data_IF_018105516243
#
_entry.id   IF_018105516243
#
_cell.length_a   1.000
_cell.length_b   1.000
_cell.length_c   1.000
_cell.angle_alpha   90.00
_cell.angle_beta   90.00
_cell.angle_gamma   90.00
#
_symmetry.space_group_name_H-M   'P 1'
#
loop_
_entity.id
_entity.type
_entity.pdbx_description
1 polymer ?
#
# COMPACT_ATOMS: atom_id res chain seq x y z
N UNK A 1 -19.24 -18.20 5.60
CA UNK A 1 -18.36 -16.94 6.09
C UNK A 1 -18.35 -16.86 7.20
N UNK A 2 -17.31 -16.68 8.06
CA UNK A 2 -17.45 -16.65 9.41
C UNK A 2 -16.47 -15.29 9.80
N UNK A 3 -15.72 -14.65 8.50
CA UNK A 3 -14.86 -13.54 9.14
C UNK A 3 -14.83 -12.75 7.66
N UNK A 4 -13.94 -12.06 7.29
CA UNK A 4 -13.55 -10.68 6.34
C UNK A 4 -12.33 -10.48 6.45
N UNK A 5 -11.24 -11.02 5.27
CA UNK A 5 -9.87 -9.59 5.34
C UNK A 5 -10.45 -8.59 4.75
N UNK A 6 -10.65 -7.49 5.15
CA UNK A 6 -10.61 -6.37 3.92
C UNK A 6 -9.29 -6.23 3.50
N UNK A 7 -9.03 -5.89 2.43
CA UNK A 7 -8.15 -5.03 1.65
C UNK A 7 -8.32 -3.52 1.80
N UNK A 8 -7.54 -2.67 2.43
CA UNK A 8 -7.59 -1.45 2.26
C UNK A 8 -8.19 -0.79 1.03
N UNK A 9 -9.11 -0.97 0.34
CA UNK A 9 -9.53 -0.11 -0.13
C UNK A 9 -9.11 1.13 -0.35
N UNK A 10 -9.72 2.02 -1.33
CA UNK A 10 -8.69 3.29 -1.65
C UNK A 10 -9.87 4.23 -0.37
N UNK A 11 -9.74 4.20 0.74
CA UNK A 11 -10.47 5.36 1.69
C UNK A 11 -9.80 6.64 1.47
N UNK A 12 -8.94 6.98 0.43
CA UNK A 12 -8.66 8.11 0.20
C UNK A 12 -9.82 9.08 -0.54
N UNK A 13 -10.50 8.37 -1.09
CA UNK A 13 -12.15 9.35 -1.21
C UNK A 13 -12.98 9.85 -0.36
N UNK A 14 -12.97 8.71 0.64
CA UNK A 14 -13.58 8.81 2.25
C UNK A 14 -12.79 10.34 2.98
N UNK A 15 -12.53 11.37 2.51
CA UNK A 15 -11.75 12.61 2.85
C UNK A 15 -12.91 13.56 3.49
N UNK A 16 -13.73 13.83 2.30
CA UNK A 16 -14.93 14.52 1.83
C UNK A 16 -15.70 14.22 3.08
N UNK A 17 -15.86 13.50 3.72
CA UNK A 17 -16.83 13.32 4.41
C UNK A 17 -16.85 12.39 5.39
N UNK A 18 -16.36 12.95 6.90
CA UNK A 18 -15.99 12.06 8.01
C UNK A 18 -17.41 11.95 8.87
N UNK A 19 -18.11 12.49 8.31
CA UNK A 19 -19.31 12.41 8.94
C UNK A 19 -20.74 11.71 8.15
N UNK A 20 -20.56 10.83 7.09
CA UNK A 20 -21.53 10.11 6.70
C UNK A 20 -22.43 10.90 6.23
N UNK A 21 -21.93 12.32 5.80
CA UNK A 21 -23.81 12.89 5.45
C UNK A 21 -23.96 13.27 3.88
N UNK A 22 -23.19 12.58 3.36
CA UNK A 22 -23.23 12.79 1.82
C UNK A 22 -23.10 11.00 1.25
N UNK A 23 -24.26 10.54 0.87
CA UNK A 23 -24.64 9.37 0.65
C UNK A 23 -23.12 9.16 -0.35
N UNK A 24 -22.64 7.70 0.21
CA UNK A 24 -21.64 6.94 -0.60
C UNK A 24 -22.34 7.36 -2.29
N UNK A 25 -21.84 7.61 -2.93
CA UNK A 25 -22.68 8.25 -4.32
C UNK A 25 -21.97 7.17 -5.73
N UNK A 26 -21.26 6.33 -5.25
CA UNK A 26 -21.41 5.12 -6.01
C UNK A 26 -21.98 4.13 -4.74
N UNK A 27 -22.79 3.18 -4.78
CA UNK A 27 -22.83 1.87 -4.27
C UNK A 27 -21.53 1.18 -4.57
N UNK A 28 -20.72 1.25 -4.05
CA UNK A 28 -19.24 0.90 -3.55
C UNK A 28 -19.48 -0.56 -2.64
N UNK A 29 -19.75 -1.11 -3.46
CA UNK A 29 -19.08 -2.83 -3.04
C UNK A 29 -17.88 -2.72 -3.31
N UNK A 30 -16.84 -2.04 -2.51
CA UNK A 30 -15.54 -1.19 -2.84
C UNK A 30 -14.42 -1.31 -4.04
N UNK A 31 -14.08 -0.62 -4.57
CA UNK A 31 -12.96 -0.98 -5.47
C UNK A 31 -11.81 -1.81 -4.48
N UNK A 32 -11.75 -2.63 -3.84
CA UNK A 32 -11.75 -3.23 -2.50
C UNK A 32 -12.02 -4.59 -2.51
N UNK A 33 -11.16 -5.79 -2.55
CA UNK A 33 -11.24 -7.31 -3.06
C UNK A 33 -11.62 -7.70 -1.13
N UNK A 34 -12.73 -7.71 -0.90
CA UNK A 34 -13.45 -8.46 0.34
C UNK A 34 -12.61 -10.31 0.09
N UNK A 35 -11.98 -10.99 1.01
CA UNK A 35 -11.98 -11.97 1.06
C UNK A 35 -12.78 -12.65 2.05
N UNK A 36 -13.26 -13.39 2.07
CA UNK A 36 -13.75 -14.06 2.64
C UNK A 36 -13.21 -15.42 3.76
N UNK A 37 -13.40 -15.42 4.71
CA UNK A 37 -12.62 -16.92 5.80
C UNK A 37 -13.90 -17.44 6.20
N UNK A 38 -12.75 -18.97 6.22
CA UNK A 38 -14.07 -19.52 7.04
C UNK A 38 -12.80 -20.09 8.05
N UNK A 39 -13.76 -20.93 8.98
CA UNK A 39 -13.19 -21.74 10.60
C UNK A 39 -12.41 -22.65 9.65
N UNK A 40 -11.39 -23.55 9.99
CA UNK A 40 -10.91 -24.47 9.58
C UNK A 40 -11.90 -25.93 9.64
N UNK A 41 -12.83 -25.68 10.85
CA UNK A 41 -14.06 -26.66 11.40
C UNK A 41 -15.04 -26.87 10.44
N UNK A 42 -15.15 -25.82 9.70
CA UNK A 42 -16.23 -25.19 8.90
C UNK A 42 -16.30 -26.32 7.63
N UNK A 43 -14.81 -26.68 7.03
CA UNK A 43 -14.27 -27.22 5.94
C UNK A 43 -14.13 -28.53 6.15
N UNK A 44 -15.04 -29.12 5.13
CA UNK A 44 -14.90 -30.79 5.78
C UNK A 44 -14.01 -31.55 5.25
N UNK A 45 -13.21 -31.22 4.57
CA UNK A 45 -12.23 -31.99 3.71
C UNK A 45 -11.37 -31.44 4.69
N UNK A 46 -10.83 -30.39 5.44
CA UNK A 46 -9.65 -30.09 6.20
C UNK A 46 -10.06 -30.76 7.52
N UNK A 47 -11.35 -30.58 7.88
CA UNK A 47 -11.75 -31.73 8.84
C UNK A 47 -10.96 -32.93 8.83
N UNK A 48 -11.42 -33.79 8.04
CA UNK A 48 -11.19 -35.01 7.50
C UNK A 48 -9.96 -35.04 7.10
N UNK A 49 -8.84 -34.27 6.85
CA UNK A 49 -7.60 -34.77 6.62
C UNK A 49 -6.76 -34.32 7.56
N UNK A 50 -7.32 -32.96 8.76
CA UNK A 50 -6.91 -33.26 9.62
C UNK A 50 -7.11 -33.91 10.90
N UNK A 51 -8.05 -35.08 11.06
CA UNK A 51 -8.09 -35.77 12.02
C UNK A 51 -8.01 -37.50 11.38
N UNK A 52 -7.63 -37.49 10.04
CA UNK A 52 -6.67 -38.77 9.47
C UNK A 52 -5.36 -38.75 9.87
N UNK A 53 -4.62 -37.20 10.08
CA UNK A 53 -3.28 -36.89 10.37
C UNK A 53 -2.95 -36.46 11.71
N UNK A 54 -3.76 -36.48 12.53
CA UNK A 54 -3.50 -36.35 14.21
C UNK A 54 -3.08 -34.91 14.04
N UNK A 55 -3.91 -33.90 13.35
CA UNK A 55 -3.54 -32.07 13.34
C UNK A 55 -5.08 -32.28 14.31
N UNK A 56 -4.68 -31.50 14.93
CA UNK A 56 -6.03 -31.00 16.48
C UNK A 56 -7.02 -29.87 16.07
N UNK A 57 -8.15 -30.00 15.32
CA UNK A 57 -9.34 -29.02 14.85
C UNK A 57 -9.82 -28.24 15.89
N UNK A 58 -9.14 -28.38 17.32
CA UNK A 58 -9.33 -27.34 18.71
C UNK A 58 -7.95 -27.03 18.51
N UNK A 59 -7.53 -25.78 18.30
CA UNK A 59 -6.44 -25.15 18.49
C UNK A 59 -6.60 -23.81 19.89
N UNK A 60 -5.35 -24.15 20.51
CA UNK A 60 -5.67 -22.60 21.57
C UNK A 60 -6.44 -21.61 21.24
N UNK A 61 -6.10 -20.70 19.63
CA UNK A 61 -7.45 -19.98 19.00
C UNK A 61 -7.88 -20.79 17.61
N UNK A 62 -8.73 -20.19 17.08
CA UNK A 62 -9.75 -20.08 15.82
C UNK A 62 -8.25 -19.46 14.73
N UNK A 63 -8.51 -20.55 13.82
CA UNK A 63 -7.73 -19.99 12.79
C UNK A 63 -8.60 -20.84 11.40
N UNK A 64 -8.31 -19.51 10.64
CA UNK A 64 -9.22 -20.03 9.40
C UNK A 64 -8.33 -20.03 8.33
N UNK A 65 -9.23 -20.92 7.09
CA UNK A 65 -8.27 -20.67 5.74
C UNK A 65 -9.15 -19.61 4.98
N UNK A 66 -8.60 -19.21 3.89
CA UNK A 66 -8.70 -18.23 3.14
C UNK A 66 -9.86 -18.85 1.72
N UNK A 67 -11.49 -18.77 2.55
CA UNK A 67 -12.47 -19.24 2.03
C UNK A 67 -12.83 -18.48 1.07
N UNK A 68 -12.99 -18.39 -0.26
CA UNK A 68 -13.47 -18.28 -1.06
C UNK A 68 -12.87 -18.57 -2.71
N UNK A 69 -13.37 -18.74 -3.67
CA UNK A 69 -12.92 -18.85 -4.84
C UNK A 69 -13.61 -17.81 -6.18
N UNK A 70 -14.28 -16.92 -5.12
CA UNK A 70 -14.88 -15.63 -5.77
C UNK A 70 -13.88 -14.28 -5.25
N UNK A 71 -13.55 -13.65 -5.70
CA UNK A 71 -13.57 -12.10 -5.43
C UNK A 71 -15.36 -11.94 -5.86
N UNK A 72 -15.18 -10.65 -5.17
CA UNK A 72 -16.36 -9.37 -5.77
C UNK A 72 -15.29 -8.53 -5.96
N UNK A 73 -15.24 -8.27 -7.60
CA UNK A 73 -14.28 -7.09 -8.10
C UNK A 73 -15.41 -6.27 -9.02
N UNK A 74 -16.28 -5.44 -8.61
CA UNK A 74 -17.09 -4.37 -9.83
C UNK A 74 -15.48 -4.09 -10.33
N UNK A 75 -15.21 -4.14 -11.80
CA UNK A 75 -14.70 -3.51 -12.48
C UNK A 75 -14.51 -2.29 -12.28
N UNK A 76 -13.74 -1.45 -12.30
CA UNK A 76 -13.71 -0.13 -12.04
C UNK A 76 -14.40 0.80 -12.92
N UNK A 77 -15.16 0.34 -13.64
CA UNK A 77 -16.37 1.26 -14.22
C UNK A 77 -17.18 2.13 -13.92
N UNK A 78 -17.22 3.31 -13.89
CA UNK A 78 -17.70 3.93 -13.15
C UNK A 78 -19.63 3.71 -13.98
N UNK A 79 -20.62 3.94 -12.92
CA UNK A 79 -22.05 3.66 -13.07
C UNK A 79 -22.23 5.17 -14.25
N UNK A 80 -22.53 4.60 -15.47
CA UNK A 80 -22.88 5.53 -16.58
C UNK A 80 -21.40 6.38 -17.28
N UNK A 81 -20.15 4.90 -17.14
CA UNK A 81 -19.36 5.32 -18.00
C UNK A 81 -19.97 4.65 -19.47
N UNK A 82 -19.41 5.71 -20.74
CA UNK A 82 -19.72 5.54 -21.98
C UNK A 82 -19.07 3.87 -22.49
N UNK A 83 -18.38 3.64 -21.71
CA UNK A 83 -17.88 1.64 -21.70
C UNK A 83 -18.98 1.10 -21.01
N UNK A 84 -20.65 1.17 -20.44
CA UNK A 84 -21.49 0.48 -20.29
C UNK A 84 -22.42 1.05 -21.11
N UNK A 85 -23.47 -0.02 -21.49
CA UNK A 85 -24.77 0.29 -21.60
C UNK A 85 -25.55 1.02 -20.52
N UNK A 86 -26.68 1.90 -21.00
CA UNK A 86 -27.35 2.79 -20.60
C UNK A 86 -28.44 1.99 -19.48
N UNK A 87 -27.82 2.38 -18.55
CA UNK A 87 -28.44 1.32 -17.35
C UNK A 87 -27.75 -0.12 -16.89
N UNK A 88 -26.74 -0.39 -17.03
CA UNK A 88 -25.84 -1.26 -17.02
C UNK A 88 -24.91 -0.71 -15.63
N UNK A 89 -24.29 -1.79 -14.78
CA UNK A 89 -23.85 -1.34 -13.83
C UNK A 89 -22.72 -2.43 -13.78
N UNK A 90 -21.21 -1.84 -13.48
CA UNK A 90 -20.27 -2.89 -13.77
C UNK A 90 -20.62 -4.38 -12.81
N UNK A 91 -19.90 -5.02 -13.74
CA UNK A 91 -20.91 -6.63 -13.18
C UNK A 91 -19.85 -6.97 -12.30
N UNK A 92 -19.72 -7.36 -11.24
CA UNK A 92 -18.85 -8.33 -10.00
C UNK A 92 -18.33 -9.31 -10.64
N UNK A 93 -16.80 -8.84 -10.97
CA UNK A 93 -16.23 -10.17 -11.51
C UNK A 93 -15.94 -10.75 -10.23
N UNK A 94 -16.51 -12.60 -10.97
CA UNK A 94 -16.38 -13.94 -10.05
C UNK A 94 -15.09 -14.48 -10.28
N UNK A 95 -14.08 -14.17 -9.80
CA UNK A 95 -12.68 -14.62 -10.35
C UNK A 95 -12.27 -15.56 -9.36
N UNK A 96 -11.49 -16.90 -9.38
CA UNK A 96 -10.90 -18.00 -8.54
C UNK A 96 -9.63 -17.85 -8.83
N UNK A 97 -8.91 -17.00 -7.05
CA UNK A 97 -7.77 -17.50 -6.99
C UNK A 97 -6.75 -18.94 -6.70
N UNK A 98 -6.46 -19.60 -7.01
CA UNK A 98 -5.48 -20.54 -7.21
C UNK A 98 -6.56 -22.05 -6.62
N UNK A 99 -7.49 -22.07 -8.19
CA UNK A 99 -8.65 -23.41 -8.14
C UNK A 99 -8.20 -24.36 -7.34
N UNK A 100 -6.92 -25.30 -7.40
CA UNK A 100 -6.47 -26.68 -6.96
C UNK A 100 -6.07 -26.48 -5.88
N UNK A 101 -5.97 -25.39 -4.99
CA UNK A 101 -5.60 -24.97 -3.11
C UNK A 101 -5.63 -24.04 -2.59
N UNK A 102 -6.93 -24.04 -2.85
CA UNK A 102 -7.77 -22.85 -1.45
C UNK A 102 -7.93 -23.42 -0.25
N UNK A 103 -8.45 -24.90 -0.51
CA UNK A 103 -8.75 -25.72 0.61
C UNK A 103 -8.09 -26.41 1.34
N UNK A 104 -6.45 -26.37 1.31
CA UNK A 104 -5.22 -27.17 1.61
C UNK A 104 -4.96 -26.83 3.11
N UNK A 105 -4.44 -28.59 3.79
CA UNK A 105 -4.07 -27.95 5.54
C UNK A 105 -3.44 -26.59 5.64
N UNK A 106 -2.38 -26.47 4.63
CA UNK A 106 -1.33 -25.58 4.74
C UNK A 106 -1.67 -23.71 4.23
N UNK A 107 -2.86 -23.55 4.23
CA UNK A 107 -3.05 -22.48 3.85
C UNK A 107 -4.27 -22.10 4.53
N UNK A 108 -3.82 -21.67 5.43
CA UNK A 108 -4.08 -21.04 6.87
C UNK A 108 -4.25 -19.34 6.90
N UNK A 109 -4.64 -19.12 7.97
CA UNK A 109 -4.09 -17.24 8.22
C UNK A 109 -3.30 -17.47 8.97
N UNK A 110 -2.71 -17.88 9.31
CA UNK A 110 -1.63 -18.26 10.71
C UNK A 110 -0.51 -18.64 9.76
N UNK A 111 -0.45 -19.05 8.82
CA UNK A 111 0.84 -19.32 7.95
C UNK A 111 1.09 -18.24 7.41
N UNK A 112 -0.04 -17.81 6.75
CA UNK A 112 0.11 -16.55 5.33
C UNK A 112 -0.44 -14.94 5.43
N UNK A 113 -0.54 -15.14 6.52
CA UNK A 113 -1.05 -13.61 7.07
C UNK A 113 -0.96 -13.33 8.61
N UNK A 114 -1.08 -14.16 9.67
CA UNK A 114 -1.02 -13.19 10.82
C UNK A 114 0.20 -12.72 11.14
N UNK A 115 1.97 -12.85 10.33
CA UNK A 115 2.83 -12.01 10.52
C UNK A 115 2.54 -10.58 10.67
N UNK A 116 1.86 -10.21 9.56
CA UNK A 116 1.20 -8.84 8.98
C UNK A 116 0.18 -8.65 10.12
N UNK A 117 -1.06 -9.78 9.96
CA UNK A 117 -2.96 -9.21 10.81
C UNK A 117 -2.83 -10.24 12.12
N UNK A 118 -2.06 -10.54 12.70
CA UNK A 118 -1.96 -10.45 14.32
C UNK A 118 -0.78 -10.19 14.99
N UNK A 119 -0.80 -9.79 16.71
CA UNK A 119 -0.41 -9.45 17.66
C UNK A 119 0.04 -10.61 18.53
N UNK A 120 0.61 -10.83 19.16
CA UNK A 120 1.31 -11.30 20.44
C UNK A 120 1.12 -12.94 19.80
N UNK A 121 1.26 -13.26 18.42
CA UNK A 121 1.36 -14.57 17.41
C UNK A 121 2.39 -15.61 18.26
N UNK A 122 2.32 -16.82 17.97
CA UNK A 122 2.69 -17.69 18.57
C UNK A 122 2.35 -18.83 17.50
N UNK A 123 3.02 -19.77 16.89
CA UNK A 123 2.71 -21.09 16.06
C UNK A 123 3.47 -22.42 16.31
N UNK A 124 2.68 -23.41 16.11
CA UNK A 124 3.73 -24.45 16.17
C UNK A 124 3.14 -25.37 14.78
N UNK A 125 4.41 -25.82 14.42
CA UNK A 125 3.97 -26.22 12.69
C UNK A 125 4.46 -28.09 12.19
N UNK A 126 3.97 -28.46 11.48
CA UNK A 126 4.92 -30.11 11.17
C UNK A 126 4.94 -29.85 9.66
N UNK A 127 5.34 -30.54 9.56
CA UNK A 127 5.84 -31.10 7.58
C UNK A 127 4.92 -32.88 7.88
N UNK A 128 3.72 -32.79 7.16
CA UNK A 128 3.09 -33.94 6.20
C UNK A 128 3.23 -34.29 5.41
N UNK A 129 3.94 -35.92 5.23
CA UNK A 129 4.04 -36.02 3.47
C UNK A 129 2.88 -37.74 3.54
N UNK A 130 1.86 -37.03 2.23
CA UNK A 130 1.32 -38.32 1.82
C UNK A 130 1.73 -39.08 0.88
N UNK A 131 1.18 -39.68 0.53
CA UNK A 131 1.64 -40.66 -1.11
C UNK A 131 1.61 -39.97 -2.29
N UNK A 132 1.11 -39.20 -2.71
CA UNK A 132 0.97 -37.76 -3.54
C UNK A 132 1.19 -36.19 -3.26
N UNK A 133 1.01 -36.06 -1.78
CA UNK A 133 1.47 -34.40 -1.39
C UNK A 133 2.39 -34.12 -0.22
N UNK A 134 3.07 -33.49 -0.20
CA UNK A 134 3.82 -32.77 0.78
C UNK A 134 3.47 -31.55 1.22
N UNK A 135 2.42 -31.76 2.43
CA UNK A 135 1.90 -30.54 3.03
C UNK A 135 3.07 -29.84 4.13
N UNK A 136 3.59 -28.65 3.85
CA UNK A 136 4.91 -27.96 4.26
C UNK A 136 4.36 -27.19 5.45
N UNK A 137 4.92 -27.15 6.68
CA UNK A 137 4.21 -26.02 8.04
C UNK A 137 2.67 -25.77 7.71
N UNK A 138 2.02 -27.52 7.70
CA UNK A 138 0.75 -27.39 8.61
C UNK A 138 0.65 -26.59 10.30
N UNK A 139 0.01 -25.60 10.32
CA UNK A 139 -0.04 -25.31 12.04
C UNK A 139 -0.75 -26.18 12.53
N UNK A 140 0.00 -26.48 13.78
CA UNK A 140 -0.70 -27.77 14.85
C UNK A 140 -0.99 -26.88 16.02
N UNK A 141 -0.63 -25.86 16.58
CA UNK A 141 -1.38 -24.96 17.74
C UNK A 141 -0.82 -23.17 16.74
N UNK A 142 -2.00 -22.72 17.08
CA UNK A 142 -2.01 -21.27 17.01
C UNK A 142 -2.78 -20.68 18.09
N UNK A 143 -1.73 -19.35 18.35
CA UNK A 143 -2.39 -18.54 19.65
C UNK A 143 -1.78 -17.21 19.05
N UNK A 144 -2.94 -15.97 19.76
CA UNK A 144 -2.90 -14.81 19.27
C UNK A 144 -3.58 -14.17 20.18
N UNK A 145 -2.86 -13.16 20.90
CA UNK A 145 -3.48 -11.90 21.47
C UNK A 145 -4.85 -11.19 20.85
N UNK A 146 -4.75 -10.56 19.71
CA UNK A 146 -5.83 -10.26 18.40
C UNK A 146 -5.19 -10.80 17.10
N UNK A 147 -5.88 -10.66 16.24
CA UNK A 147 -6.08 -10.27 14.85
C UNK A 147 -6.33 -9.13 14.06
N UNK A 148 -5.43 -8.16 14.48
CA UNK A 148 -5.50 -7.28 13.92
C UNK A 148 -4.18 -6.06 14.26
N UNK A 149 -3.71 -5.20 13.91
CA UNK A 149 -2.83 -4.29 13.81
C UNK A 149 -3.18 -3.45 14.78
N UNK A 150 -2.57 -3.77 16.34
CA UNK A 150 -2.69 -3.29 17.45
C UNK A 150 -1.45 -2.35 17.69
N UNK A 151 -1.40 -1.93 18.74
CA UNK A 151 -0.44 -1.08 19.56
C UNK A 151 1.14 -1.83 19.39
N UNK A 152 0.88 -3.52 19.74
CA UNK A 152 1.96 -4.41 19.78
C UNK A 152 2.73 -4.88 19.01
N UNK A 153 1.79 -4.50 17.65
CA UNK A 153 2.56 -4.72 16.17
C UNK A 153 3.56 -3.54 16.11
N UNK A 154 3.49 -2.14 16.67
CA UNK A 154 4.54 -1.18 16.57
C UNK A 154 5.81 -0.86 17.88
N UNK A 155 4.52 -1.05 19.04
CA UNK A 155 5.50 -0.81 19.79
C UNK A 155 5.83 -1.78 20.69
N UNK A 156 5.77 -3.40 19.88
CA UNK A 156 6.15 -4.56 20.69
C UNK A 156 5.63 -5.14 21.79
N UNK A 157 5.81 -5.96 22.56
CA UNK A 157 4.96 -6.54 23.63
C UNK A 157 4.66 -5.62 24.80
N UNK A 158 3.72 -5.50 25.41
CA UNK A 158 3.60 -4.52 26.25
C UNK A 158 3.19 -4.66 27.72
N UNK A 159 3.80 -6.36 27.96
CA UNK A 159 3.37 -6.67 29.50
C UNK A 159 3.73 -6.19 30.37
N UNK A 160 5.24 -5.43 30.35
CA UNK A 160 6.42 -5.08 31.05
C UNK A 160 6.28 -3.87 31.54
N UNK A 161 5.52 -3.22 30.09
CA UNK A 161 5.03 -1.53 30.33
C UNK A 161 3.81 -1.68 31.22
N UNK A 162 2.81 -2.38 30.74
CA UNK A 162 1.60 -2.38 31.69
C UNK A 162 1.71 -2.63 33.39
N UNK A 163 2.87 -3.47 33.57
CA UNK A 163 3.48 -3.55 34.72
C UNK A 163 3.89 -2.20 35.37
N UNK A 164 4.03 -1.60 35.04
CA UNK A 164 4.72 -0.01 35.33
C UNK A 164 6.12 0.21 35.13
N UNK A 165 7.13 -0.63 34.24
CA UNK A 165 8.02 -0.01 33.96
C UNK A 165 7.91 0.65 32.28
N UNK A 166 7.44 2.24 32.48
CA UNK A 166 7.06 2.29 31.42
C UNK A 166 7.92 2.73 30.05
N UNK A 167 9.30 2.42 30.44
CA UNK A 167 10.09 2.25 29.29
C UNK A 167 10.12 1.06 28.91
N UNK A 168 9.61 0.16 29.41
CA UNK A 168 10.11 -1.33 28.50
C UNK A 168 8.90 -1.18 27.61
N UNK A 169 8.92 -0.71 26.04
CA UNK A 169 8.20 -0.72 25.33
C UNK A 169 8.53 0.17 24.38
N UNK A 170 8.71 -0.24 22.87
CA UNK A 170 9.06 0.29 21.55
C UNK A 170 8.55 1.77 21.42
N UNK A 171 9.83 2.92 21.53
CA UNK A 171 9.15 3.92 20.79
C UNK A 171 9.42 4.52 19.31
N UNK A 172 8.88 4.44 18.53
CA UNK A 172 9.15 4.82 17.61
C UNK A 172 10.19 5.60 17.11
N UNK A 173 9.72 6.60 17.98
CA UNK A 173 10.64 8.16 17.53
C UNK A 173 12.08 8.32 18.14
N UNK A 174 12.42 7.12 18.63
CA UNK A 174 13.88 6.41 19.02
C UNK A 174 14.42 5.59 18.61
N UNK A 175 13.80 4.95 17.77
CA UNK A 175 14.71 4.31 16.41
C UNK A 175 15.17 4.76 15.40
N UNK A 176 16.52 4.19 14.73
CA UNK A 176 17.27 4.86 14.08
C UNK A 176 15.99 4.83 12.97
N UNK A 177 16.41 5.76 11.71
CA UNK A 177 16.03 5.88 10.89
C UNK A 177 15.48 4.54 9.67
N UNK A 178 16.58 3.62 9.43
CA UNK A 178 16.37 2.21 8.99
C UNK A 178 15.03 1.07 10.52
N UNK A 179 15.50 1.06 10.95
CA UNK A 179 14.61 0.49 12.28
C UNK A 179 13.24 1.02 11.96
N UNK A 180 12.78 2.18 12.01
CA UNK A 180 12.04 3.10 11.60
C UNK A 180 11.19 3.02 11.03
N UNK A 181 11.76 2.30 9.56
CA UNK A 181 11.77 2.22 8.09
C UNK A 181 10.96 0.82 8.11
N UNK A 182 11.62 -0.39 8.36
CA UNK A 182 11.64 -1.83 8.85
C UNK A 182 10.01 -1.72 10.01
N UNK A 183 10.35 -1.47 10.61
CA UNK A 183 8.71 -1.29 11.62
C UNK A 183 7.18 -0.86 10.49
N UNK A 184 7.64 -0.41 9.86
CA UNK A 184 6.22 -0.54 8.79
C UNK A 184 6.66 -1.63 7.58
N UNK A 185 8.16 -1.72 7.28
CA UNK A 185 8.43 -2.87 6.41
C UNK A 185 8.02 -4.18 7.37
N UNK A 186 8.23 -4.59 7.91
CA UNK A 186 7.47 -5.36 8.84
C UNK A 186 6.46 -6.01 7.45
N UNK A 187 5.31 -5.42 7.75
CA UNK A 187 3.97 -5.48 6.29
C UNK A 187 4.13 -5.40 5.07
N UNK A 188 4.45 -3.68 4.98
CA UNK A 188 4.66 -3.14 3.72
C UNK A 188 5.91 -2.80 2.73
N UNK A 189 7.12 -4.20 3.29
CA UNK A 189 8.50 -4.26 2.08
C UNK A 189 8.53 -5.67 1.06
N UNK A 190 7.34 -6.42 1.23
CA UNK A 190 7.16 -7.36 0.39
C UNK A 190 5.87 -7.79 0.66
N UNK A 191 5.35 -7.94 -0.95
CA UNK A 191 4.03 -8.70 -1.65
C UNK A 191 4.41 -10.32 -1.53
N UNK A 192 5.58 -10.47 -2.28
CA UNK A 192 5.76 -12.30 -2.06
C UNK A 192 7.20 -12.42 -1.35
N UNK A 193 7.45 -12.10 -0.04
CA UNK A 193 8.52 -12.46 0.18
C UNK A 193 8.08 -13.49 1.09
N UNK A 194 9.23 -14.51 1.25
CA UNK A 194 9.40 -15.60 1.90
C UNK A 194 9.84 -15.56 3.16
N UNK A 195 9.95 -16.14 4.37
CA UNK A 195 10.49 -16.30 5.20
C UNK A 195 11.83 -17.27 5.14
N UNK A 196 13.16 -16.55 5.65
CA UNK A 196 14.34 -17.45 5.35
C UNK A 196 13.92 -18.69 6.28
N UNK A 197 13.94 -18.92 7.22
CA UNK A 197 13.86 -19.67 8.39
C UNK A 197 12.69 -19.67 8.97
N UNK A 198 12.13 -21.34 8.20
CA UNK A 198 12.01 -22.12 7.50
C UNK A 198 11.83 -21.21 6.09
N UNK A 199 13.11 -21.50 4.85
CA UNK A 199 13.25 -21.08 3.57
C UNK A 199 11.34 -21.45 2.96
N UNK A 200 11.23 -20.53 2.19
CA UNK A 200 10.15 -20.70 1.52
C UNK A 200 8.86 -20.70 1.83
N UNK A 201 8.28 -20.71 3.61
CA UNK A 201 7.31 -21.17 3.99
C UNK A 201 6.14 -20.10 4.78
N UNK A 202 6.56 -19.12 5.18
CA UNK A 202 6.10 -17.72 5.66
C UNK A 202 6.12 -16.93 4.86
N UNK A 203 4.55 -16.26 4.49
CA UNK A 203 5.05 -14.69 3.85
C UNK A 203 4.83 -13.40 4.47
N UNK A 204 5.55 -13.52 5.53
CA UNK A 204 6.00 -12.66 6.25
C UNK A 204 7.09 -12.56 6.85
N UNK A 205 7.79 -11.75 7.68
CA UNK A 205 8.52 -11.73 8.19
C UNK A 205 9.25 -12.72 10.04
N UNK A 206 8.85 -14.05 9.42
CA UNK A 206 9.36 -15.15 10.42
C UNK A 206 10.79 -15.84 10.56
N UNK A 207 11.37 -15.64 11.45
CA UNK A 207 12.45 -16.90 11.43
C UNK A 207 12.11 -18.15 12.80
N UNK A 208 12.56 -18.91 12.15
CA UNK A 208 11.82 -20.32 13.37
C UNK A 208 13.14 -20.18 14.49
N UNK A 209 14.38 -19.89 14.39
CA UNK A 209 15.57 -19.97 15.26
C UNK A 209 15.64 -18.80 16.17
N UNK A 210 14.47 -17.88 15.68
CA UNK A 210 13.70 -16.80 16.63
C UNK A 210 12.70 -16.93 17.44
N UNK A 211 12.14 -18.33 17.65
CA UNK A 211 11.10 -18.94 18.37
C UNK A 211 10.84 -18.92 19.96
N UNK A 212 12.43 -18.26 20.74
CA UNK A 212 12.58 -18.45 21.89
C UNK A 212 12.68 -16.95 21.96
N UNK A 213 12.76 -16.17 21.21
CA UNK A 213 12.77 -14.66 21.24
C UNK A 213 11.47 -13.98 21.89
N UNK A 214 11.56 -12.70 22.34
CA UNK A 214 10.98 -12.27 22.70
C UNK A 214 9.14 -11.80 21.63
N UNK A 215 9.78 -12.07 20.14
CA UNK A 215 8.95 -11.91 19.50
C UNK A 215 7.80 -13.05 18.72
N UNK A 216 8.67 -14.44 19.26
CA UNK A 216 8.02 -16.10 18.75
C UNK A 216 8.27 -16.35 17.98
N UNK A 217 8.97 -15.90 17.21
CA UNK A 217 9.86 -15.95 15.55
C UNK A 217 9.02 -15.25 14.86
N UNK A 218 8.34 -14.22 14.90
CA UNK A 218 7.89 -13.14 14.27
C UNK A 218 9.19 -11.62 14.54
N UNK A 219 9.07 -10.84 13.73
CA UNK A 219 10.23 -9.21 13.47
C UNK A 219 9.78 -8.62 14.41
N UNK A 220 10.40 -8.09 15.47
CA UNK A 220 9.97 -7.05 16.40
C UNK A 220 11.41 -6.02 16.11
N UNK A 221 10.88 -4.60 15.99
CA UNK A 221 11.24 -3.51 15.13
C UNK A 221 12.44 -3.20 16.25
N UNK A 222 13.85 -2.90 15.66
CA UNK A 222 14.79 -2.27 16.79
C UNK A 222 15.00 -3.02 17.45
N UNK A 223 14.95 -4.29 17.34
CA UNK A 223 15.61 -5.49 18.50
C UNK A 223 16.40 -6.95 16.86
N UNK A 224 15.35 -6.17 16.10
CA UNK A 224 15.66 -7.47 14.70
C UNK A 224 15.82 -7.03 13.55
N UNK A 225 16.75 -7.21 12.24
CA UNK A 225 16.79 -6.73 11.35
C UNK A 225 15.57 -7.01 10.64
N UNK A 226 15.18 -6.77 9.65
CA UNK A 226 14.14 -6.99 8.97
C UNK A 226 15.04 -8.41 7.64
N UNK A 227 15.79 -7.84 7.56
CA UNK A 227 16.44 -8.53 6.23
C UNK A 227 17.15 -10.08 6.87
N UNK A 228 17.05 -10.40 7.84
CA UNK A 228 17.23 -11.87 8.19
C UNK A 228 16.04 -12.66 8.70
N UNK A 229 14.91 -12.18 8.16
CA UNK A 229 13.75 -12.55 8.65
C UNK A 229 13.45 -13.12 6.99
N UNK A 230 13.89 -12.17 5.88
CA UNK A 230 13.40 -12.95 4.70
C UNK A 230 14.08 -13.57 3.51
N UNK A 231 13.86 -14.01 2.61
CA UNK A 231 14.91 -14.58 1.56
C UNK A 231 15.14 -13.62 0.32
N UNK A 232 16.37 -13.52 0.32
CA UNK A 232 16.62 -12.03 -0.68
C UNK A 232 15.86 -10.85 -0.28
N UNK A 233 16.15 -10.14 0.95
CA UNK A 233 15.62 -8.91 1.18
C UNK A 233 16.61 -7.95 0.52
N UNK A 234 15.27 -6.98 -0.06
CA UNK A 234 15.66 -5.68 -1.00
C UNK A 234 16.21 -6.16 -2.32
N UNK A 235 15.93 -7.72 -2.95
CA UNK A 235 15.96 -8.37 -4.00
C UNK A 235 14.76 -7.94 -5.08
N UNK A 236 14.70 -7.65 -6.51
CA UNK A 236 14.07 -7.56 -7.20
C UNK A 236 13.70 -8.77 -7.82
N UNK A 237 12.27 -8.88 -8.51
CA UNK A 237 11.64 -9.77 -9.39
C UNK A 237 10.94 -9.21 -10.38
N UNK A 238 11.20 -9.69 -11.89
CA UNK A 238 10.48 -9.24 -12.90
C UNK A 238 9.78 -10.37 -13.29
N UNK A 239 9.55 -11.33 -12.88
CA UNK A 239 8.96 -12.69 -13.23
C UNK A 239 8.37 -13.39 -12.02
N UNK A 240 8.00 -13.08 -11.11
CA UNK A 240 7.07 -13.09 -9.76
C UNK A 240 7.82 -14.50 -9.36
N UNK A 241 9.34 -14.15 -9.46
CA UNK A 241 9.89 -15.10 -8.36
C UNK A 241 10.62 -15.00 -6.96
N UNK A 242 9.47 -15.23 -6.02
CA UNK A 242 10.19 -14.79 -4.78
C UNK A 242 12.00 -15.33 -4.65
N UNK A 243 12.75 -16.01 -5.09
CA UNK A 243 13.70 -16.46 -4.80
C UNK A 243 14.45 -15.84 -5.24
N UNK A 244 14.21 -14.59 -6.52
CA UNK A 244 15.26 -13.44 -6.93
C UNK A 244 14.95 -12.35 -6.54
N UNK A 245 13.83 -12.13 -5.78
CA UNK A 245 13.79 -11.08 -4.95
C UNK A 245 12.30 -10.66 -4.42
N UNK A 246 11.74 -9.88 -3.03
CA UNK A 246 10.71 -9.88 -2.86
C UNK A 246 9.56 -8.82 -3.25
N UNK A 247 10.67 -7.87 -3.76
CA UNK A 247 9.94 -6.78 -4.86
C UNK A 247 9.20 -7.31 -6.05
N UNK A 248 8.48 -7.61 -6.58
CA UNK A 248 7.68 -8.10 -7.40
C UNK A 248 7.64 -6.47 -8.63
N UNK A 249 8.22 -6.30 -9.73
CA UNK A 249 8.84 -4.57 -10.07
C UNK A 249 8.48 -4.60 -11.62
N UNK A 250 8.10 -3.53 -11.82
CA UNK A 250 7.75 -3.81 -13.55
C UNK A 250 9.65 -4.04 -14.30
N UNK A 251 9.50 -3.91 -15.27
CA UNK A 251 11.61 -4.40 -16.20
C UNK A 251 12.14 -3.10 -15.72
N UNK A 252 11.64 -1.91 -15.39
CA UNK A 252 12.39 -0.90 -14.95
C UNK A 252 13.29 -1.52 -13.41
N UNK A 253 12.48 -2.27 -12.50
CA UNK A 253 13.20 -2.65 -11.49
C UNK A 253 13.41 -1.73 -10.49
N UNK A 254 12.18 -0.65 -10.15
CA UNK A 254 12.32 0.49 -9.52
C UNK A 254 10.91 0.63 -8.63
N UNK A 255 10.05 0.29 -10.13
CA UNK A 255 8.61 0.29 -9.38
C UNK A 255 7.51 -1.18 -9.17
N UNK A 256 6.87 -1.53 -8.07
CA UNK A 256 6.13 -2.54 -7.71
C UNK A 256 4.65 -2.39 -8.44
N UNK A 257 5.09 -3.51 -9.19
CA UNK A 257 3.77 -4.18 -9.59
C UNK A 257 2.50 -4.79 -8.61
N UNK A 258 3.22 -4.48 -7.33
CA UNK A 258 2.41 -5.43 -6.15
C UNK A 258 1.93 -4.42 -5.38
N UNK A 259 1.04 -4.41 -4.01
CA UNK A 259 0.74 -4.47 -2.65
C UNK A 259 1.77 -4.63 -2.02
N UNK A 260 2.36 -3.58 -1.16
CA UNK A 260 2.99 -4.08 0.14
C UNK A 260 4.89 -3.96 -0.47
N UNK A 261 4.78 -3.67 -1.49
CA UNK A 261 6.10 -2.57 -1.64
C UNK A 261 6.61 -1.70 -1.54
N UNK A 262 5.93 -0.49 -0.65
CA UNK A 262 6.62 0.78 -0.25
C UNK A 262 7.54 0.59 0.34
N UNK A 263 8.54 -0.10 0.98
CA UNK A 263 9.46 -0.03 1.80
C UNK A 263 10.78 0.04 0.72
N UNK A 264 10.80 -1.18 -0.39
CA UNK A 264 11.68 -1.36 -1.27
C UNK A 264 11.70 -0.12 -2.39
N UNK A 265 10.50 -0.01 -2.37
CA UNK A 265 10.45 1.82 -3.17
C UNK A 265 10.46 2.92 -2.97
N UNK A 266 10.86 3.19 -1.43
CA UNK A 266 11.10 4.17 -0.35
C UNK A 266 12.81 4.33 -0.31
N UNK A 267 13.09 2.97 -0.56
CA UNK A 267 14.46 2.75 -0.08
C UNK A 267 15.11 3.21 -1.32
N UNK A 268 14.35 3.19 -2.56
CA UNK A 268 15.59 3.50 -4.12
C UNK A 268 15.12 5.24 -4.28
N UNK A 269 13.99 5.80 -3.32
CA UNK A 269 13.64 7.01 -3.54
C UNK A 269 14.50 7.95 -3.04
N UNK A 270 15.17 9.25 -3.48
CA UNK A 270 15.87 10.09 -3.20
C UNK A 270 15.10 10.54 -1.73
N UNK A 271 14.10 10.51 -1.31
CA UNK A 271 13.46 11.11 0.25
C UNK A 271 14.15 10.24 1.34
N UNK A 272 14.67 8.96 0.80
CA UNK A 272 15.61 8.24 2.29
C UNK A 272 17.04 8.57 2.03
N UNK A 273 17.74 8.70 0.51
CA UNK A 273 18.75 9.30 0.20
C UNK A 273 19.11 10.67 -0.05
N UNK A 274 18.48 11.31 0.96
CA UNK A 274 18.81 12.57 0.98
C UNK A 274 20.03 13.89 1.58
N UNK A 275 21.09 14.68 0.96
CA UNK A 275 21.73 15.42 1.99
C UNK A 275 21.23 16.40 3.33
N UNK A 276 20.08 16.09 3.56
CA UNK A 276 19.45 16.92 4.77
C UNK A 276 18.95 16.05 5.91
N UNK A 277 18.05 15.37 5.43
CA UNK A 277 17.61 14.18 6.89
C UNK A 277 17.46 12.90 5.93
N UNK A 278 17.39 11.81 6.36
CA UNK A 278 16.80 10.87 6.38
C UNK A 278 15.30 10.24 6.51
N UNK A 279 14.18 10.63 5.77
CA UNK A 279 12.88 10.28 5.75
C UNK A 279 12.39 9.07 6.47
N UNK A 280 11.22 9.14 7.07
CA UNK A 280 10.90 7.87 7.30
C UNK A 280 9.55 7.91 6.90
N UNK A 281 8.97 6.81 6.72
CA UNK A 281 7.45 6.11 6.67
C UNK A 281 6.68 7.15 7.53
N UNK A 282 6.61 7.52 8.98
CA UNK A 282 5.88 8.45 9.73
C UNK A 282 6.29 10.12 9.73
N UNK A 283 7.39 10.25 8.62
CA UNK A 283 7.57 11.74 8.60
C UNK A 283 6.39 12.32 7.48
N UNK A 284 5.77 11.30 6.24
CA UNK A 284 4.92 11.46 5.74
C UNK A 284 3.31 10.82 6.45
N UNK A 285 3.60 9.90 7.12
CA UNK A 285 2.37 8.81 7.14
C UNK A 285 2.14 9.07 9.35
N UNK A 286 0.82 8.48 9.56
CA UNK A 286 0.94 8.29 11.18
C UNK A 286 0.06 7.32 11.50
N UNK A 287 0.24 5.91 12.16
CA UNK A 287 -0.60 5.07 12.21
C UNK A 287 -1.59 5.35 13.21
N UNK A 288 -1.35 6.16 14.17
CA UNK A 288 -2.81 6.81 14.95
C UNK A 288 -3.97 7.34 14.46
N UNK A 289 -3.66 7.77 13.60
CA UNK A 289 -4.80 8.76 12.69
C UNK A 289 -5.05 8.15 11.28
N UNK A 290 -5.72 8.81 10.71
CA UNK A 290 -6.19 8.41 9.17
C UNK A 290 -5.65 9.51 8.81
N UNK A 291 -4.88 10.41 9.40
CA UNK A 291 -4.75 11.72 8.81
C UNK A 291 -3.09 11.76 8.59
N UNK A 292 -2.54 11.65 7.54
CA UNK A 292 -1.00 12.02 6.89
C UNK A 292 -0.25 11.89 7.75
N UNK A 293 -0.03 13.08 8.32
CA UNK A 293 0.96 13.46 9.74
C UNK A 293 0.14 14.16 10.96
N UNK A 294 0.26 13.76 11.96
CA UNK A 294 -0.62 14.74 13.30
C UNK A 294 -0.11 16.08 13.14
N UNK A 295 1.44 16.49 13.25
CA UNK A 295 2.51 17.30 12.88
C UNK A 295 3.46 17.06 11.95
N UNK A 296 3.84 18.23 11.56
CA UNK A 296 5.64 18.15 10.88
C UNK A 296 6.00 19.41 10.78
N UNK A 297 7.07 19.39 11.54
CA UNK A 297 7.63 20.90 11.79
C UNK A 297 9.05 20.93 10.73
N UNK A 298 9.24 21.92 10.27
CA UNK A 298 10.50 22.28 9.45
C UNK A 298 10.92 23.91 9.69
N UNK A 299 12.04 23.89 9.92
CA UNK A 299 12.43 25.54 10.70
C UNK A 299 11.37 25.70 12.06
N UNK A 300 11.40 27.02 11.49
CA UNK A 300 10.78 27.38 12.59
C UNK A 300 8.94 26.96 12.43
N UNK A 301 8.45 26.60 11.58
CA UNK A 301 7.08 26.28 11.38
C UNK A 301 6.73 25.02 11.80
N UNK A 302 5.33 24.93 12.50
CA UNK A 302 4.76 23.85 12.58
C UNK A 302 3.65 23.49 12.35
N UNK A 303 3.42 22.79 11.15
CA UNK A 303 2.00 22.59 10.45
C UNK A 303 1.16 21.18 10.69
N UNK A 304 -0.10 21.55 11.55
CA UNK A 304 -0.90 20.55 12.01
C UNK A 304 -1.87 19.51 11.07
N UNK A 305 -1.67 18.13 10.78
CA UNK A 305 -2.43 17.57 9.88
C UNK A 305 -2.23 18.20 8.04
N UNK A 306 -0.85 18.56 8.10
CA UNK A 306 -0.80 19.27 6.72
C UNK A 306 -1.22 17.97 5.79
N UNK A 307 -1.38 17.77 4.22
CA UNK A 307 -2.31 16.79 3.64
C UNK A 307 -1.43 16.74 2.17
N UNK A 308 -1.94 15.53 1.92
CA UNK A 308 -1.35 15.60 -0.07
C UNK A 308 -1.83 16.37 -1.05
N UNK A 309 -3.03 16.56 -0.59
CA UNK A 309 -3.74 16.84 -1.46
C UNK A 309 -3.68 18.41 -2.48
N UNK A 310 -3.59 19.16 -1.06
CA UNK A 310 -3.10 20.51 -1.69
C UNK A 310 -1.80 20.74 -1.25
N UNK A 311 -0.55 20.24 -1.90
CA UNK A 311 0.73 20.19 -1.84
C UNK A 311 1.42 20.41 0.00
N UNK A 312 0.54 20.66 0.73
CA UNK A 312 1.38 21.49 1.69
C UNK A 312 2.83 20.56 2.50
N UNK A 313 2.27 19.42 2.51
CA UNK A 313 2.73 18.46 3.53
C UNK A 313 4.02 18.25 2.57
N UNK A 314 4.04 18.45 0.91
CA UNK A 314 5.30 18.31 0.00
C UNK A 314 6.15 19.50 0.16
N UNK A 315 5.47 20.93 -0.24
CA UNK A 315 5.53 21.99 -0.16
C UNK A 315 6.38 22.46 1.16
N UNK A 316 5.84 21.92 2.53
CA UNK A 316 6.87 22.12 3.75
C UNK A 316 8.15 21.87 3.91
N UNK A 317 9.00 20.91 2.68
CA UNK A 317 10.18 20.79 2.29
C UNK A 317 10.82 21.23 1.41
N UNK A 318 10.14 21.37 0.44
CA UNK A 318 10.51 21.40 -0.96
C UNK A 318 10.46 23.08 -1.33
N UNK A 319 9.79 23.95 -0.74
CA UNK A 319 9.88 25.29 -0.34
C UNK A 319 10.57 25.68 -0.25
N UNK A 320 11.11 27.02 -1.37
CA UNK A 320 12.71 27.97 -1.01
C UNK A 320 13.86 26.68 -1.86
N UNK A 321 13.84 25.80 -2.38
CA UNK A 321 14.41 24.91 -2.84
C UNK A 321 14.04 24.60 -4.41
N UNK A 322 15.13 24.41 -5.21
CA UNK A 322 15.18 24.20 -6.60
C UNK A 322 14.06 24.73 -7.58
N UNK A 323 12.98 24.26 -8.32
CA UNK A 323 12.08 24.62 -8.75
C UNK A 323 10.91 25.41 -8.08
N UNK A 324 10.98 25.22 -6.44
CA UNK A 324 10.16 26.09 -6.00
C UNK A 324 10.75 27.05 -5.02
N UNK A 325 11.71 27.59 -5.15
CA UNK A 325 12.56 28.69 -4.76
C UNK A 325 11.98 29.82 -4.71
N UNK A 326 11.20 30.20 -5.27
CA UNK A 326 9.95 31.40 -5.17
C UNK A 326 9.12 30.94 -4.11
N UNK A 327 8.90 29.28 -3.95
CA UNK A 327 7.37 29.67 -2.80
C UNK A 327 8.49 29.77 -1.43
N UNK A 328 7.68 30.54 -0.66
CA UNK A 328 8.54 30.54 0.92
C UNK A 328 7.76 30.05 1.44
N UNK A 329 8.01 29.92 2.94
CA UNK A 329 7.62 29.05 3.88
C UNK A 329 6.41 29.49 4.69
N UNK A 330 6.00 30.99 4.57
CA UNK A 330 5.24 31.75 4.45
C UNK A 330 3.57 32.05 3.55
N UNK A 331 4.18 30.88 2.16
CA UNK A 331 3.27 30.54 1.53
C UNK A 331 2.66 29.20 1.45
N UNK A 332 3.62 28.53 2.34
CA UNK A 332 2.55 27.04 2.62
C UNK A 332 2.05 27.00 3.63
N UNK A 333 2.38 27.84 4.90
CA UNK A 333 1.77 28.58 5.94
C UNK A 333 0.41 29.00 5.56
N UNK A 334 0.34 29.70 4.72
CA UNK A 334 -0.84 30.45 3.75
C UNK A 334 -1.72 29.61 3.30
N UNK A 335 -1.45 28.79 2.65
CA UNK A 335 -1.95 27.31 2.05
C UNK A 335 -2.61 26.61 3.00
N UNK A 336 -2.00 26.13 4.30
CA UNK A 336 -2.25 25.23 5.22
C UNK A 336 -3.71 25.87 6.00
N UNK A 337 -3.33 27.40 5.92
CA UNK A 337 -5.11 28.16 6.89
C UNK A 337 -5.62 28.01 5.66
N UNK A 338 -5.32 28.39 4.68
CA UNK A 338 -6.62 28.30 3.76
C UNK A 338 -7.67 27.01 3.61
N UNK A 339 -7.04 26.12 3.75
CA UNK A 339 -7.79 24.66 3.94
C UNK A 339 -8.46 24.43 5.52
N UNK A 340 -8.23 25.68 6.52
CA UNK A 340 -8.98 25.56 7.53
C UNK A 340 -8.27 24.77 8.85
N UNK A 341 -6.54 24.54 8.43
CA UNK A 341 -5.74 23.80 9.49
C UNK A 341 -5.10 24.74 9.97
N UNK A 342 -4.53 24.29 11.27
CA UNK A 342 -3.49 25.10 12.30
C UNK A 342 -2.29 25.18 12.05
N UNK A 343 -1.66 26.38 11.70
CA UNK A 343 0.10 26.36 11.46
C UNK A 343 1.11 27.12 12.87
N UNK A 344 1.83 27.12 12.99
CA UNK A 344 2.22 27.78 14.28
C UNK A 344 4.06 28.13 13.47
N UNK A 345 4.13 29.29 14.01
CA UNK A 345 5.66 30.04 13.81
C UNK A 345 6.17 30.39 15.04
N UNK A 346 7.29 29.98 15.58
CA UNK A 346 7.69 29.75 16.47
C UNK A 346 7.07 29.47 17.99
N UNK A 347 6.16 28.38 18.05
CA UNK A 347 4.93 28.08 18.74
C UNK A 347 3.84 28.90 18.77
N UNK A 348 3.63 29.77 18.13
CA UNK A 348 2.95 30.79 17.97
C UNK A 348 1.74 30.28 16.93
N UNK A 349 0.37 30.29 17.11
CA UNK A 349 -0.41 30.41 16.12
C UNK A 349 -0.53 31.14 15.40
N UNK A 350 -0.38 31.16 14.04
CA UNK A 350 -0.54 32.25 12.83
C UNK A 350 -1.41 31.95 12.08
N UNK A 351 -2.08 33.57 11.70
CA UNK A 351 -3.36 33.60 10.83
C UNK A 351 -3.30 34.51 9.75
N UNK A 352 -3.83 34.60 8.36
CA UNK A 352 -3.40 35.48 7.68
C UNK A 352 -5.07 36.32 6.86
N UNK A 353 -4.80 37.27 6.20
CA UNK A 353 -5.47 37.85 5.61
C UNK A 353 -5.95 37.10 4.30
N UNK A 354 -7.24 37.77 4.32
CA UNK A 354 -7.70 36.65 2.91
C UNK A 354 -6.95 37.04 1.16
N UNK A 355 -6.21 38.36 1.51
CA UNK A 355 -5.17 39.12 0.12
C UNK A 355 -4.08 37.97 1.02
N UNK A 356 -3.77 37.68 1.75
CA UNK A 356 -2.84 37.46 1.97
C UNK A 356 -2.99 35.69 1.10
N UNK A 357 -3.65 34.91 1.67
CA UNK A 357 -4.04 34.00 1.20
C UNK A 357 -3.79 33.57 -0.23
N UNK A 358 -4.49 34.91 -1.21
CA UNK A 358 -5.06 34.56 -2.58
C UNK A 358 -3.39 34.85 -3.21
N UNK A 359 -2.45 35.85 -2.83
CA UNK A 359 -1.20 35.87 -3.24
C UNK A 359 -0.34 34.78 -3.23
N UNK A 360 -0.69 34.02 -1.47
CA UNK A 360 0.57 32.71 -1.83
C UNK A 360 -0.25 31.67 -2.78
N UNK A 361 -1.47 31.21 -2.62
CA UNK A 361 -2.11 30.31 -3.76
C UNK A 361 -1.62 30.56 -5.13
N UNK A 362 -1.93 32.02 -5.56
CA UNK A 362 -1.23 32.71 -6.85
C UNK A 362 0.47 32.24 -7.38
N UNK A 363 0.72 32.85 -5.99
CA UNK A 363 2.32 31.95 -6.37
C UNK A 363 3.01 30.62 -6.44
N UNK A 364 2.39 29.84 -5.48
CA UNK A 364 2.42 28.28 -5.52
C UNK A 364 1.80 28.08 -6.70
N UNK A 365 0.22 28.23 -7.34
CA UNK A 365 -0.01 27.78 -8.53
C UNK A 365 0.91 28.57 -9.93
N UNK A 366 1.79 29.73 -9.70
CA UNK A 366 2.70 30.26 -10.79
C UNK A 366 3.88 28.99 -10.52
N UNK A 367 4.31 28.60 -9.22
CA UNK A 367 5.50 28.39 -9.31
C UNK A 367 6.15 26.76 -9.60
N UNK A 368 4.50 26.19 -8.91
CA UNK A 368 4.09 24.58 -9.75
C UNK A 368 4.26 24.67 -11.59
N UNK A 369 2.84 25.90 -11.70
CA UNK A 369 3.11 25.94 -13.26
C UNK A 369 3.79 26.05 -13.87
N UNK A 370 5.06 26.57 -13.44
CA UNK A 370 6.27 26.69 -14.62
C UNK A 370 7.09 25.67 -14.29
N UNK A 371 6.95 24.82 -12.78
CA UNK A 371 7.98 23.76 -12.46
C UNK A 371 7.62 22.58 -14.03
N UNK A 372 5.89 22.35 -13.89
CA UNK A 372 5.38 21.48 -15.19
C UNK A 372 5.56 21.52 -16.70
N UNK A 373 5.62 23.06 -16.85
CA UNK A 373 5.55 23.97 -17.94
C UNK A 373 7.76 23.48 -18.56
N UNK A 374 8.32 23.23 -17.52
CA UNK A 374 9.58 22.79 -17.54
C UNK A 374 9.94 21.53 -18.00
N UNK A 375 8.87 21.25 -17.90
CA UNK A 375 9.26 19.44 -17.73
C UNK A 375 8.00 18.82 -19.05
N UNK A 376 7.62 19.95 -19.86
CA UNK A 376 7.37 19.89 -21.12
C UNK A 376 5.41 19.60 -20.85
N UNK A 377 4.79 19.85 -19.75
CA UNK A 377 3.11 19.84 -19.65
C UNK A 377 2.83 21.51 -19.86
N UNK A 378 3.61 21.72 -20.55
CA UNK A 378 3.49 23.75 -21.02
C UNK A 378 2.01 23.84 -21.54
N UNK A 379 1.30 24.24 -20.51
CA UNK A 379 0.01 24.88 -21.17
C UNK A 379 -1.12 23.92 -20.34
N UNK A 380 -1.13 22.92 -19.23
CA UNK A 380 -1.47 22.04 -18.29
C UNK A 380 -2.32 23.31 -17.07
N UNK A 381 -3.36 23.22 -16.68
CA UNK A 381 -3.59 24.37 -15.57
C UNK A 381 -3.56 23.62 -14.47
N UNK A 382 -3.03 24.33 -13.61
CA UNK A 382 -3.18 24.23 -12.44
C UNK A 382 -4.46 23.91 -11.52
N UNK A 383 -5.05 22.23 -11.04
CA UNK A 383 -5.89 22.54 -10.46
C UNK A 383 -5.99 21.23 -9.46
N UNK A 384 -5.13 21.56 -8.73
CA UNK A 384 -4.74 20.01 -7.48
C UNK A 384 -6.36 19.97 -6.85
N UNK A 385 -7.40 20.86 -6.55
CA UNK A 385 -8.38 20.40 -5.95
C UNK A 385 -9.62 20.03 -6.79
N UNK A 386 -9.46 19.39 -7.95
CA UNK A 386 -10.28 18.74 -9.02
C UNK A 386 -10.10 17.54 -9.36
N UNK A 387 -11.01 16.60 -8.49
CA UNK A 387 -10.63 15.24 -8.31
C UNK A 387 -10.87 14.43 -9.93
N UNK A 388 -10.98 15.07 -10.71
CA UNK A 388 -11.26 14.19 -12.09
C UNK A 388 -9.80 14.72 -12.68
N UNK A 389 -9.48 16.07 -13.11
CA UNK A 389 -7.81 16.73 -13.38
C UNK A 389 -7.32 17.03 -12.22
N UNK A 390 -6.21 16.51 -11.35
CA UNK A 390 -5.88 16.80 -10.30
C UNK A 390 -4.59 17.76 -10.41
N UNK A 391 -4.38 17.89 -11.50
CA UNK A 391 -3.24 18.34 -12.40
C UNK A 391 -2.21 19.64 -11.55
N UNK A 392 -0.86 19.11 -10.70
CA UNK A 392 -0.03 20.24 -10.01
C UNK A 392 -0.53 19.93 -8.67
N UNK A 393 -1.38 18.89 -8.05
CA UNK A 393 -1.12 17.88 -6.87
C UNK A 393 0.24 16.98 -7.49
N UNK A 394 0.91 16.86 -6.22
CA UNK A 394 1.99 16.45 -6.43
C UNK A 394 2.11 14.84 -6.30
N UNK A 395 1.28 14.34 -5.59
CA UNK A 395 0.79 13.16 -5.17
C UNK A 395 0.11 12.57 -6.99
N UNK A 396 -0.62 13.24 -7.22
CA UNK A 396 -1.18 12.40 -8.47
C UNK A 396 -0.12 12.29 -9.55
N UNK A 397 0.92 13.26 -10.26
CA UNK A 397 2.15 13.06 -10.67
C UNK A 397 3.08 12.18 -10.03
N UNK A 398 3.62 12.24 -8.81
CA UNK A 398 4.81 11.70 -8.39
C UNK A 398 4.34 10.57 -7.78
N UNK A 399 3.56 10.10 -7.22
CA UNK A 399 3.39 9.57 -6.67
C UNK A 399 1.54 8.43 -7.31
N UNK A 400 2.10 7.84 -8.65
CA UNK A 400 1.30 7.54 -9.66
C UNK A 400 0.64 6.06 -9.22
N UNK A 401 -0.35 6.19 -9.53
CA UNK A 401 -0.54 4.43 -8.87
C UNK A 401 -0.64 3.58 -9.85
N UNK A 402 0.62 2.94 -10.05
CA UNK A 402 1.42 1.67 -10.61
C UNK A 402 1.25 0.42 -9.80
N UNK A 403 0.79 -0.34 -9.05
CA UNK A 403 0.70 -1.16 -7.98
C UNK A 403 -0.34 -1.93 -7.97
N UNK A 404 -0.76 -3.41 -8.26
CA UNK A 404 -2.11 -3.71 -7.66
C UNK A 404 -2.19 -4.30 -6.02
N UNK A 405 -3.68 -4.57 -6.04
CA UNK A 405 -3.70 -4.84 -4.73
C UNK A 405 -3.33 -6.57 -4.18
N UNK A 406 -3.22 -7.29 -5.34
CA UNK A 406 -2.69 -8.79 -5.15
C UNK A 406 -2.33 -9.48 -6.36
N UNK A 407 -2.65 -10.15 -7.48
CA UNK A 407 -1.98 -11.39 -8.63
C UNK A 407 -1.37 -10.25 -9.55
N UNK A 408 -0.31 -10.33 -9.78
CA UNK A 408 0.81 -10.07 -11.00
C UNK A 408 0.18 -10.36 -12.26
N UNK A 409 -0.90 -11.28 -11.98
CA UNK A 409 -1.02 -11.54 -14.00
C UNK A 409 -2.44 -11.42 -13.99
N UNK A 410 -3.02 -10.63 -14.08
CA UNK A 410 -4.28 -10.21 -13.77
C UNK A 410 -4.86 -8.90 -14.16
N UNK A 411 -5.58 -8.24 -15.36
CA UNK A 411 -6.65 -6.97 -15.81
C UNK A 411 -7.32 -6.78 -15.05
N UNK A 412 -8.33 -7.21 -14.10
CA UNK A 412 -9.37 -7.14 -13.36
C UNK A 412 -8.62 -6.22 -12.23
N UNK A 413 -7.45 -6.16 -12.05
CA UNK A 413 -6.79 -5.71 -11.02
C UNK A 413 -6.74 -4.21 -11.17
N UNK A 414 -6.75 -3.22 -12.17
CA UNK A 414 -6.33 -2.46 -12.62
C UNK A 414 -7.82 -1.90 -12.96
N UNK A 415 -7.82 -0.08 -12.80
CA UNK A 415 -8.61 0.76 -13.28
C UNK A 415 -8.56 0.81 -14.68
N UNK A 416 -9.39 0.21 -15.55
CA UNK A 416 -9.23 0.40 -17.03
C UNK A 416 -10.41 2.05 -17.47
N UNK A 417 -9.91 2.32 -18.48
CA UNK A 417 -10.56 3.42 -19.31
C UNK A 417 -10.35 3.05 -21.16
N UNK A 418 -11.32 3.65 -21.36
CA UNK A 418 -10.43 4.02 -22.77
C UNK A 418 -9.23 4.60 -23.32
N UNK A 419 -8.22 4.23 -24.06
CA UNK A 419 -7.43 5.42 -24.96
C UNK A 419 -8.19 6.37 -25.72
N UNK A 420 -7.29 7.34 -26.84
CA UNK A 420 -7.81 8.23 -27.64
C UNK A 420 -8.32 7.60 -29.09
N UNK A 421 -8.25 6.02 -29.17
CA UNK A 421 -8.95 5.58 -30.10
C UNK A 421 -10.09 4.52 -29.83
N UNK A 422 -10.23 4.53 -28.98
CA UNK A 422 -11.28 3.82 -28.39
C UNK A 422 -11.34 2.35 -27.74
N UNK A 423 -9.75 1.89 -27.54
CA UNK A 423 -9.87 0.44 -27.14
C UNK A 423 -9.16 0.74 -25.80
N UNK A 424 -9.96 -0.33 -24.54
CA UNK A 424 -9.61 -0.77 -23.51
C UNK A 424 -8.20 -0.24 -23.22
N UNK A 425 -7.72 0.70 -22.05
CA UNK A 425 -6.49 0.28 -21.57
C UNK A 425 -6.39 0.41 -20.37
N UNK A 426 -4.95 0.35 -19.57
CA UNK A 426 -4.96 1.00 -18.24
C UNK A 426 -4.76 2.55 -17.52
N UNK A 427 -6.13 2.99 -17.06
CA UNK A 427 -6.18 4.37 -16.82
C UNK A 427 -5.13 4.36 -15.69
N UNK A 428 -5.18 3.34 -14.40
CA UNK A 428 -4.08 3.60 -13.23
C UNK A 428 -4.25 2.10 -12.63
N UNK A 429 -3.30 2.12 -11.26
CA UNK A 429 -3.02 1.12 -10.37
C UNK A 429 -4.20 0.91 -9.72
N UNK A 430 -4.06 0.59 -8.02
CA UNK A 430 -4.78 1.11 -7.01
C UNK A 430 -3.73 1.51 -5.65
N UNK A 431 -2.57 1.43 -5.92
CA UNK A 431 -1.07 1.57 -5.13
C UNK A 431 -0.39 2.67 -5.56
N UNK A 432 0.01 3.45 -4.99
CA UNK A 432 0.29 5.03 -5.38
C UNK A 432 1.94 4.44 -4.99
N UNK A 433 2.97 4.69 -6.15
CA UNK A 433 4.16 4.12 -5.89
C UNK A 433 4.91 5.13 -5.03
N UNK A 434 5.72 4.58 -4.28
CA UNK A 434 6.78 5.32 -3.08
C UNK A 434 8.59 5.70 -3.69
N UNK A 435 8.49 5.80 -5.28
CA UNK A 435 9.59 6.34 -5.87
C UNK A 435 9.90 7.46 -5.61
N UNK A 436 8.03 8.19 -5.83
CA UNK A 436 8.23 9.65 -5.97
C UNK A 436 9.00 10.46 -7.18
N UNK A 437 8.78 9.74 -8.66
CA UNK A 437 9.06 10.27 -9.44
C UNK A 437 7.72 10.21 -10.36
N UNK A 438 8.48 10.60 -11.68
CA UNK A 438 6.97 10.39 -12.67
C UNK A 438 7.05 9.41 -13.65
N UNK A 439 6.23 8.44 -14.17
CA UNK A 439 6.19 7.59 -14.69
C UNK A 439 5.53 8.34 -15.94
N UNK A 440 6.57 8.28 -16.93
CA UNK A 440 6.11 8.87 -18.07
C UNK A 440 5.52 8.17 -19.44
N UNK A 441 4.76 8.49 -20.14
CA UNK A 441 3.66 7.56 -21.04
C UNK A 441 4.55 6.75 -21.62
N UNK A 442 5.83 7.44 -22.75
CA UNK A 442 6.72 6.71 -22.86
C UNK A 442 7.91 5.70 -22.57
N UNK A 443 7.66 5.66 -21.34
CA UNK A 443 8.49 4.56 -20.22
C UNK A 443 7.70 3.25 -20.33
N UNK A 444 5.88 3.77 -20.00
CA UNK A 444 5.23 2.63 -20.43
C UNK A 444 5.22 1.99 -21.28
N UNK A 445 4.79 2.89 -22.11
CA UNK A 445 5.15 2.18 -23.60
C UNK A 445 6.26 1.34 -24.41
N UNK A 446 7.18 1.55 -23.89
CA UNK A 446 8.51 0.70 -24.06
C UNK A 446 8.41 -0.86 -23.28
N UNK A 447 7.16 -0.93 -22.72
CA UNK A 447 7.09 -2.72 -21.71
C UNK A 447 5.76 -3.27 -22.45
N UNK A 448 5.30 -2.24 -23.54
CA UNK A 448 4.17 -3.30 -24.42
C UNK A 448 5.20 -4.65 -24.98
N UNK A 449 4.23 -5.81 -24.98
CA UNK A 449 4.94 -7.10 -25.45
C UNK A 449 5.15 -6.39 -27.14
N UNK A 450 6.49 -6.68 -27.23
CA UNK A 450 6.69 -6.37 -28.93
C UNK A 450 6.03 -7.76 -29.75
N UNK A 451 5.46 -8.83 -29.31
CA UNK A 451 4.16 -9.14 -29.34
C UNK A 451 3.00 -9.03 -29.45
N UNK A 452 2.19 -8.12 -29.94
CA UNK A 452 1.14 -8.24 -29.40
C UNK A 452 -0.33 -8.88 -29.33
N UNK A 453 -0.17 -10.04 -30.33
CA UNK A 453 -1.20 -11.08 -29.74
C UNK A 453 -0.79 -12.06 -28.39
N UNK A 454 0.33 -11.86 -27.93
CA UNK A 454 0.54 -12.02 -26.28
C UNK A 454 0.95 -10.98 -25.47
N UNK A 455 0.22 -9.63 -25.78
CA UNK A 455 0.19 -8.39 -24.89
C UNK A 455 -0.62 -8.55 -24.25
N UNK A 456 -1.12 -8.16 -23.11
CA UNK A 456 -2.32 -8.02 -22.22
C UNK A 456 -1.65 -6.26 -21.73
N UNK A 457 -3.29 -5.77 -21.26
CA UNK A 457 -3.39 -4.75 -20.42
C UNK A 457 -2.95 -4.83 -19.12
N UNK A 458 -2.43 -5.80 -18.69
CA UNK A 458 -1.52 -6.06 -16.96
C UNK A 458 0.63 -6.30 -17.21
N UNK A 459 0.39 -6.16 -18.88
CA UNK A 459 1.83 -6.03 -18.52
C UNK A 459 1.94 -4.44 -19.03
N UNK A 460 1.43 -3.69 -19.04
CA UNK A 460 1.48 -2.12 -19.18
C UNK A 460 1.55 -1.53 -17.71
N UNK A 461 2.98 -1.19 -17.12
CA UNK A 461 3.06 -0.24 -16.45
C UNK A 461 2.17 1.18 -16.47
N UNK A 462 1.35 1.39 -15.98
CA UNK A 462 0.27 2.38 -15.18
C UNK A 462 1.10 3.79 -15.25
N UNK A 463 1.09 5.07 -15.80
CA UNK A 463 1.81 6.36 -15.90
C UNK A 463 0.83 7.25 -14.97
N UNK A 464 2.02 8.30 -15.15
CA UNK A 464 1.31 9.53 -13.96
C UNK A 464 0.14 10.57 -15.00
N UNK A 465 -0.11 10.18 -16.35
CA UNK A 465 -0.81 10.68 -17.14
C UNK A 465 -2.17 10.39 -17.31
N UNK A 466 -2.06 8.69 -17.32
CA UNK A 466 -3.80 7.44 -18.04
C UNK A 466 -4.64 8.10 -17.38
N UNK A 467 -4.27 8.47 -15.81
CA UNK A 467 -5.59 8.40 -15.12
C UNK A 467 -6.52 9.64 -15.95
N UNK A 468 -5.90 10.53 -15.63
CA UNK A 468 -6.31 12.17 -16.84
C UNK A 468 -6.63 12.05 -18.27
N UNK A 469 -5.70 11.17 -19.09
CA UNK A 469 -5.51 11.96 -20.54
C UNK A 469 -5.52 10.18 -21.27
N UNK A 470 -6.61 10.23 -21.78
CA UNK A 470 -6.95 8.71 -22.57
C UNK A 470 -5.47 8.93 -23.47
N UNK A 471 -5.19 9.87 -24.25
CA UNK A 471 -3.97 9.68 -25.32
C UNK A 471 -2.73 9.29 -24.51
N UNK A 472 -2.43 8.98 -22.90
CA UNK A 472 -1.85 8.69 -22.42
C UNK A 472 -1.72 7.11 -21.91
N UNK A 473 -2.84 7.01 -21.80
CA UNK A 473 -3.66 4.93 -21.96
C UNK A 473 -2.82 4.56 -22.83
N UNK A 474 -2.61 3.65 -22.51
CA UNK A 474 -1.69 2.37 -23.62
C UNK A 474 -2.48 1.48 -23.59
N UNK A 475 -3.34 0.45 -24.50
CA UNK A 475 -3.63 -0.74 -25.06
C UNK A 475 -2.31 -1.93 -24.84
N UNK A 476 -2.57 -2.85 -24.15
CA UNK A 476 -1.90 -4.01 -24.21
C UNK A 476 -2.37 -5.17 -25.30
N UNK A 477 -3.73 -4.65 -25.25
CA UNK A 477 -4.17 -6.00 -26.50
C UNK A 477 -4.84 -5.58 -27.52
N UNK A 478 -4.68 -6.76 -28.35
CA UNK A 478 -5.31 -6.56 -29.56
C UNK A 478 -6.88 -6.43 -29.85
N UNK A 479 -7.06 -5.36 -29.65
CA UNK A 479 -8.72 -4.80 -29.84
C UNK A 479 -9.30 -4.87 -31.16
#
# INVERSE_FOLDING_TARGET
VAATIGGEGNWGEGYVDPNHLVEDNPTNFGEGKQRWMCRIQDVPYLVTWMTEHGVPLERGQQDYVAYMPVYLMQDGTPVGSDALAEGDFGTPKFWQKSPAHWCTPDNTISRNCAGCHATGAAIEYQTYTDETHTFKAVVTAYDYKDLDITCERCHGPGSEHASGEVNNIIQPQYLSAHASNELCGQCHASHAGKSLTPDGIFKYPYDANAENSIGNGFFVPGISELETFFYNYGGVSVNNNYKEGQMHSWPDQEHSRAHSAMLPELLSSPHLNNPYEKLTCYTCHNSHTLNVVSTLTIDDYTYESPAYDDNTLCLACHATHGPFSDITKIDVAAMQVYDGRETMLDGELITFAAGEIAMSRDTVATSVGAHMAGIGMGGALYTPDDPDMPVGSCVSCHMPQIGKLFDVDDDAQYHLDFDANGNIAVAEGNVASHVFDIVWPSQSAILVNPDLSQGHDYDIMPNSCSACHAYARISGDED
#
